data_IF_792262908166
#
_entry.id   IF_792262908166
#
_cell.length_a   1.000
_cell.length_b   1.000
_cell.length_c   1.000
_cell.angle_alpha   90.00
_cell.angle_beta   90.00
_cell.angle_gamma   90.00
#
_symmetry.space_group_name_H-M   'P 1'
#
loop_
_entity.id
_entity.type
_entity.pdbx_description
1 polymer ?
#
# COMPACT_ATOMS: atom_id res chain seq x y z
N UNK A 1 -27.43 -22.72 63.21
CA UNK A 1 -28.45 -21.88 62.33
C UNK A 1 -28.48 -22.90 61.34
N UNK A 2 -30.08 -23.43 61.96
CA UNK A 2 -30.70 -24.14 61.18
C UNK A 2 -31.64 -23.10 59.82
N UNK A 3 -31.42 -23.69 58.76
CA UNK A 3 -32.75 -23.51 57.96
C UNK A 3 -32.71 -25.22 56.94
N UNK A 4 -33.90 -25.57 57.34
CA UNK A 4 -34.41 -27.26 57.10
C UNK A 4 -35.37 -26.91 55.33
N UNK A 5 -35.25 -28.04 54.62
CA UNK A 5 -36.69 -27.88 53.64
C UNK A 5 -35.98 -28.13 52.44
N UNK A 6 -35.34 -29.31 52.51
CA UNK A 6 -34.81 -29.74 50.89
C UNK A 6 -36.37 -30.72 50.87
N UNK A 7 -37.68 -30.68 50.17
CA UNK A 7 -38.28 -31.41 49.33
C UNK A 7 -38.54 -31.08 48.30
N UNK A 8 -38.85 -31.87 47.23
CA UNK A 8 -39.07 -31.84 45.77
C UNK A 8 -40.64 -31.96 45.69
N UNK A 9 -41.16 -32.13 44.35
CA UNK A 9 -42.09 -32.19 43.90
C UNK A 9 -42.54 -31.27 42.37
N UNK A 10 -42.44 -31.00 41.43
CA UNK A 10 -42.81 -30.56 40.38
C UNK A 10 -44.17 -30.67 40.18
N UNK A 11 -44.82 -29.37 39.37
CA UNK A 11 -45.78 -29.11 38.31
C UNK A 11 -46.02 -28.57 37.43
N UNK A 12 -45.99 -28.91 36.21
CA UNK A 12 -46.30 -27.93 35.35
C UNK A 12 -47.03 -26.71 35.42
N UNK A 13 -46.68 -25.41 34.54
CA UNK A 13 -47.75 -24.64 33.80
C UNK A 13 -46.98 -23.46 33.03
N UNK A 14 -46.98 -23.68 31.67
CA UNK A 14 -47.30 -22.79 30.59
C UNK A 14 -46.10 -21.75 30.29
N UNK A 15 -45.85 -21.39 28.84
CA UNK A 15 -45.93 -20.51 28.19
C UNK A 15 -45.42 -19.40 28.35
N UNK A 16 -44.50 -19.65 27.59
CA UNK A 16 -43.76 -18.42 26.91
C UNK A 16 -42.82 -19.01 25.98
N UNK A 17 -43.26 -19.09 24.60
CA UNK A 17 -42.60 -19.58 23.54
C UNK A 17 -42.04 -17.65 22.92
N UNK A 18 -40.19 -17.54 23.03
CA UNK A 18 -39.57 -16.84 22.74
C UNK A 18 -39.40 -17.08 21.60
N UNK A 19 -40.07 -17.14 20.50
CA UNK A 19 -40.24 -16.93 19.05
C UNK A 19 -39.21 -16.26 18.88
N UNK A 20 -37.80 -16.41 18.39
CA UNK A 20 -36.87 -16.17 17.80
C UNK A 20 -37.49 -15.40 16.66
N UNK A 21 -37.41 -14.09 16.78
CA UNK A 21 -38.54 -12.71 15.44
C UNK A 21 -37.04 -13.30 14.32
N UNK A 22 -36.59 -14.34 13.62
CA UNK A 22 -35.57 -13.73 12.59
C UNK A 22 -35.87 -12.45 11.88
N UNK A 23 -35.01 -11.63 12.29
CA UNK A 23 -34.67 -10.38 11.94
C UNK A 23 -34.53 -10.39 9.92
N UNK A 24 -35.11 -10.85 9.45
CA UNK A 24 -35.00 -11.05 7.93
C UNK A 24 -34.08 -9.83 7.78
N UNK A 25 -32.93 -9.93 7.48
CA UNK A 25 -31.31 -9.16 7.50
C UNK A 25 -31.80 -9.26 6.49
N UNK A 26 -32.20 -8.58 5.21
CA UNK A 26 -32.31 -8.14 4.00
C UNK A 26 -30.74 -7.24 2.89
N UNK A 27 -29.58 -6.74 4.46
CA UNK A 27 -29.00 -6.44 4.15
C UNK A 27 -26.98 -6.67 3.66
N UNK A 28 -27.16 -8.28 3.64
CA UNK A 28 -26.14 -8.93 4.07
C UNK A 28 -25.15 -8.83 2.93
N UNK A 29 -25.69 -9.20 1.83
CA UNK A 29 -24.99 -9.79 0.57
C UNK A 29 -23.82 -8.67 0.17
N UNK A 30 -24.76 -7.65 0.08
CA UNK A 30 -23.35 -6.66 -0.38
C UNK A 30 -22.32 -5.80 0.55
N UNK A 31 -22.53 -6.03 1.82
CA UNK A 31 -21.68 -5.44 2.47
C UNK A 31 -20.48 -6.13 2.86
N UNK A 32 -21.26 -7.83 2.91
CA UNK A 32 -20.06 -8.61 2.91
C UNK A 32 -18.87 -8.80 1.46
N UNK A 33 -19.49 -8.68 0.57
CA UNK A 33 -18.79 -8.59 -0.82
C UNK A 33 -17.98 -7.43 -0.96
N UNK A 34 -18.62 -6.13 -0.39
CA UNK A 34 -17.46 -4.88 -0.56
C UNK A 34 -16.33 -5.31 0.62
N UNK A 35 -16.22 -5.79 1.77
CA UNK A 35 -15.68 -6.16 2.38
C UNK A 35 -14.56 -6.83 2.17
N UNK A 36 -15.10 -8.21 1.59
CA UNK A 36 -14.16 -8.99 0.67
C UNK A 36 -13.10 -8.66 -0.08
N UNK A 37 -13.71 -7.63 -1.25
CA UNK A 37 -13.35 -7.03 -1.76
C UNK A 37 -12.14 -5.64 -1.55
N UNK A 38 -12.20 -5.17 -0.17
CA UNK A 38 -11.40 -4.06 0.63
C UNK A 38 -10.74 -5.03 1.28
N UNK A 39 -10.46 -6.50 2.09
CA UNK A 39 -9.90 -7.27 2.49
C UNK A 39 -8.59 -7.85 1.16
N UNK A 40 -9.04 -8.44 -0.23
CA UNK A 40 -8.07 -8.34 -1.35
C UNK A 40 -7.62 -7.02 -1.85
N UNK A 41 -7.95 -6.08 -2.02
CA UNK A 41 -7.54 -4.88 -1.78
C UNK A 41 -6.33 -4.14 -0.88
N UNK A 42 -6.27 -4.72 0.49
CA UNK A 42 -5.68 -4.69 1.77
C UNK A 42 -4.42 -5.60 1.30
N UNK A 43 -4.60 -6.79 0.72
CA UNK A 43 -3.36 -8.03 0.79
C UNK A 43 -2.59 -7.61 -0.38
N UNK A 44 -3.58 -6.74 -1.61
CA UNK A 44 -2.91 -6.65 -2.70
C UNK A 44 -1.51 -5.85 -2.05
N UNK A 45 -2.32 -4.71 -1.38
CA UNK A 45 -0.85 -3.64 -0.90
C UNK A 45 -0.10 -4.20 0.27
N UNK A 46 0.08 -4.39 0.63
CA UNK A 46 0.83 -5.84 1.71
C UNK A 46 1.79 -6.26 0.71
N UNK A 47 1.48 -7.12 -0.05
CA UNK A 47 2.31 -7.88 -1.44
C UNK A 47 3.39 -6.86 -2.44
N UNK A 48 2.49 -5.80 -2.81
CA UNK A 48 3.35 -4.30 -3.16
C UNK A 48 4.28 -3.99 -2.80
N UNK A 49 4.27 -3.97 -0.95
CA UNK A 49 5.09 -3.74 -0.10
C UNK A 49 6.01 -4.34 -0.20
N UNK A 50 6.29 -5.98 -0.33
CA UNK A 50 7.15 -6.84 -0.25
C UNK A 50 7.69 -6.79 -0.87
N UNK A 51 6.99 -6.95 -2.24
CA UNK A 51 7.84 -6.46 -4.04
C UNK A 51 8.86 -5.78 -3.69
N UNK A 52 8.48 -4.14 -3.33
CA UNK A 52 9.20 -2.92 -3.07
C UNK A 52 10.18 -3.19 -1.84
N UNK A 53 10.49 -3.98 -1.08
CA UNK A 53 11.63 -4.62 0.14
C UNK A 53 12.35 -5.31 -0.64
N UNK A 54 11.61 -6.34 -1.72
CA UNK A 54 12.42 -7.51 -2.87
C UNK A 54 13.45 -6.70 -3.25
N UNK A 55 12.67 -5.79 -4.54
CA UNK A 55 13.50 -5.23 -5.21
C UNK A 55 14.73 -4.23 -4.63
N UNK A 56 14.27 -3.41 -3.25
CA UNK A 56 15.60 -2.79 -3.10
C UNK A 56 16.66 -3.94 -2.35
N UNK A 57 16.23 -5.15 -1.73
CA UNK A 57 17.35 -5.91 -1.53
C UNK A 57 18.14 -6.65 -2.41
N UNK A 58 17.20 -7.16 -3.72
CA UNK A 58 18.08 -6.88 -5.04
C UNK A 58 19.33 -6.50 -5.36
N UNK A 59 18.84 -5.04 -5.48
CA UNK A 59 19.53 -3.79 -5.89
C UNK A 59 20.45 -3.72 -4.82
N UNK A 60 20.60 -3.68 -3.67
CA UNK A 60 21.74 -3.75 -2.78
C UNK A 60 22.56 -4.98 -2.89
N UNK A 61 22.25 -5.99 -2.82
CA UNK A 61 22.79 -7.19 -3.20
C UNK A 61 23.60 -7.41 -4.60
N UNK A 62 22.84 -6.83 -5.93
CA UNK A 62 23.99 -6.35 -6.82
C UNK A 62 24.91 -5.63 -6.68
N UNK A 63 25.10 -4.60 -6.32
CA UNK A 63 25.69 -3.25 -6.22
C UNK A 63 26.98 -3.88 -5.20
N UNK A 64 26.79 -4.84 -3.96
CA UNK A 64 27.34 -5.28 -3.35
C UNK A 64 28.39 -6.06 -4.65
N UNK A 65 27.88 -6.99 -5.05
CA UNK A 65 28.73 -7.89 -6.12
C UNK A 65 29.50 -7.15 -7.13
N UNK A 66 28.65 -6.59 -7.25
CA UNK A 66 29.30 -5.42 -8.24
C UNK A 66 30.40 -4.80 -7.76
N UNK A 67 30.86 -4.69 -6.62
CA UNK A 67 31.78 -3.64 -5.94
C UNK A 67 32.65 -4.92 -5.01
N UNK A 68 32.50 -6.22 -4.58
CA UNK A 68 32.83 -7.22 -4.26
C UNK A 68 33.56 -8.36 -4.64
N UNK A 69 33.99 -8.35 -6.06
CA UNK A 69 34.18 -9.47 -7.04
C UNK A 69 36.15 -9.02 -6.87
N UNK A 70 36.85 -8.91 -5.49
CA UNK A 70 38.00 -9.35 -5.11
C UNK A 70 38.15 -10.53 -4.73
N UNK A 71 38.85 -11.93 -5.62
CA UNK A 71 38.19 -12.75 -6.09
C UNK A 71 38.41 -14.01 -4.78
N UNK A 72 37.68 -14.28 -3.66
CA UNK A 72 37.23 -15.64 -3.71
C UNK A 72 35.95 -16.43 -4.42
N UNK A 73 36.36 -17.37 -5.66
CA UNK A 73 35.60 -18.10 -6.56
C UNK A 73 34.14 -18.20 -5.82
N UNK A 74 34.53 -19.12 -4.90
CA UNK A 74 33.04 -19.95 -4.10
C UNK A 74 32.30 -18.44 -3.44
N UNK A 75 32.88 -17.63 -2.97
CA UNK A 75 32.04 -16.15 -2.41
C UNK A 75 31.02 -15.88 -3.42
N UNK A 76 31.66 -15.68 -4.70
CA UNK A 76 30.90 -14.61 -6.01
C UNK A 76 30.04 -16.14 -6.24
N UNK A 77 30.38 -17.18 -6.37
CA UNK A 77 29.14 -18.13 -7.12
C UNK A 77 28.07 -18.26 -5.92
N UNK A 78 28.19 -18.06 -4.85
CA UNK A 78 27.35 -17.74 -3.63
C UNK A 78 26.05 -16.50 -3.83
N UNK A 79 27.00 -15.75 -3.76
CA UNK A 79 26.35 -14.33 -3.96
C UNK A 79 25.21 -14.31 -5.38
N UNK A 80 26.03 -15.10 -6.85
CA UNK A 80 25.17 -14.69 -7.94
C UNK A 80 23.45 -15.56 -7.85
N UNK A 81 24.30 -17.04 -6.47
CA UNK A 81 22.99 -17.48 -6.40
C UNK A 81 21.72 -17.26 -5.79
N UNK A 82 22.28 -16.16 -4.92
CA UNK A 82 21.39 -15.44 -3.74
C UNK A 82 20.73 -14.59 -4.39
N UNK A 83 21.72 -13.85 -5.32
CA UNK A 83 20.56 -12.58 -6.23
C UNK A 83 19.53 -13.87 -7.14
N UNK A 84 19.94 -14.57 -7.94
CA UNK A 84 18.99 -15.33 -8.79
C UNK A 84 17.59 -16.28 -7.97
N UNK A 85 17.65 -15.92 -6.69
CA UNK A 85 17.07 -16.70 -5.98
C UNK A 85 16.22 -15.76 -5.78
N UNK A 86 16.22 -14.31 -5.19
CA UNK A 86 15.40 -13.37 -5.32
C UNK A 86 15.02 -12.83 -6.05
N UNK A 87 15.53 -12.51 -7.49
CA UNK A 87 15.12 -12.56 -8.31
C UNK A 87 13.79 -13.33 -9.19
N UNK A 88 14.01 -14.56 -8.54
CA UNK A 88 12.86 -15.85 -9.16
C UNK A 88 11.69 -15.39 -8.34
N UNK A 89 12.02 -15.03 -6.83
CA UNK A 89 10.72 -14.81 -5.61
C UNK A 89 10.32 -13.23 -6.61
N UNK A 90 10.64 -12.45 -6.38
CA UNK A 90 10.26 -11.11 -7.58
C UNK A 90 9.00 -11.50 -8.36
N UNK A 91 10.10 -12.36 -9.50
CA UNK A 91 9.04 -12.92 -10.72
C UNK A 91 7.78 -12.83 -10.02
N UNK A 92 8.08 -14.04 -9.37
CA UNK A 92 6.83 -15.13 -9.38
C UNK A 92 5.77 -14.33 -8.31
N UNK A 93 6.31 -12.84 -7.76
CA UNK A 93 5.41 -12.03 -6.89
C UNK A 93 4.84 -11.24 -8.03
N UNK A 94 5.31 -10.79 -8.85
CA UNK A 94 4.78 -9.54 -10.11
C UNK A 94 3.65 -10.70 -10.95
N UNK A 95 3.81 -11.98 -11.05
CA UNK A 95 2.79 -12.93 -11.68
C UNK A 95 1.60 -13.00 -10.83
N UNK A 96 1.92 -13.15 -9.76
CA UNK A 96 0.74 -13.20 -8.91
C UNK A 96 -0.36 -12.05 -8.56
N UNK A 97 0.85 -10.83 -8.40
CA UNK A 97 0.30 -9.51 -8.03
C UNK A 97 -0.75 -9.04 -9.48
N UNK A 98 0.21 -8.39 -10.50
CA UNK A 98 -0.48 -8.98 -12.05
C UNK A 98 -2.11 -9.55 -12.28
N UNK A 99 -2.23 -10.68 -11.58
CA UNK A 99 -3.23 -11.24 -11.83
C UNK A 99 -4.53 -11.04 -10.76
N UNK A 100 -4.48 -10.74 -9.56
CA UNK A 100 -4.94 -9.96 -8.63
C UNK A 100 -5.45 -8.64 -9.04
N UNK A 101 -4.13 -8.12 -9.55
CA UNK A 101 -5.20 -6.61 -9.87
C UNK A 101 -5.55 -6.93 -10.98
N UNK A 102 -5.72 -7.74 -12.14
CA UNK A 102 -6.57 -7.60 -12.96
C UNK A 102 -7.87 -8.53 -12.74
N UNK A 103 -7.84 -9.10 -11.55
CA UNK A 103 -9.35 -9.56 -11.22
C UNK A 103 -9.95 -8.86 -10.30
N UNK A 104 -9.51 -7.80 -9.49
CA UNK A 104 -9.86 -6.73 -8.70
C UNK A 104 -9.95 -5.59 -9.86
N UNK A 105 -9.58 -5.33 -10.81
CA UNK A 105 -10.40 -4.57 -11.70
C UNK A 105 -11.57 -4.73 -12.58
N UNK A 106 -11.67 -6.14 -13.11
CA UNK A 106 -12.37 -6.71 -13.24
C UNK A 106 -13.58 -6.77 -12.79
N UNK A 107 -13.44 -7.50 -11.49
CA UNK A 107 -14.67 -7.26 -10.59
C UNK A 107 -15.36 -5.95 -10.60
N UNK A 108 -14.55 -4.51 -10.38
CA UNK A 108 -14.26 -3.71 -9.65
C UNK A 108 -16.20 -3.02 -10.84
N UNK A 109 -15.41 -3.53 -11.94
CA UNK A 109 -15.82 -3.00 -13.37
C UNK A 109 -17.31 -3.44 -13.55
N UNK A 110 -16.91 -4.65 -13.25
CA UNK A 110 -18.82 -5.91 -13.31
C UNK A 110 -20.02 -5.01 -12.60
N UNK A 111 -19.43 -4.82 -11.10
CA UNK A 111 -20.14 -4.36 -10.31
C UNK A 111 -20.78 -2.64 -10.52
N UNK A 112 -19.89 -2.07 -11.30
CA UNK A 112 -19.70 -0.03 -11.92
C UNK A 112 -20.04 0.55 -10.46
N UNK A 113 -19.22 -0.44 -9.31
CA UNK A 113 -18.70 0.51 -8.22
C UNK A 113 -17.95 1.54 -8.40
N UNK A 114 -18.03 2.88 -7.84
CA UNK A 114 -16.81 3.73 -8.64
C UNK A 114 -15.82 3.57 -6.96
N UNK A 115 -16.41 3.57 -5.80
CA UNK A 115 -15.05 3.25 -5.10
C UNK A 115 -14.59 1.88 -5.19
N UNK A 116 -15.10 1.09 -5.59
CA UNK A 116 -13.75 -0.25 -6.28
C UNK A 116 -12.61 -0.10 -7.10
N UNK A 117 -13.39 1.19 -8.15
CA UNK A 117 -12.89 1.31 -9.13
C UNK A 117 -11.62 2.13 -8.45
N UNK A 118 -11.98 2.93 -7.91
CA UNK A 118 -10.48 3.60 -7.66
C UNK A 118 -9.57 3.02 -6.76
N UNK A 119 -10.45 2.25 -5.98
CA UNK A 119 -8.66 1.28 -5.25
C UNK A 119 -8.50 0.09 -5.91
N UNK A 120 -9.11 -0.04 -7.11
CA UNK A 120 -8.12 -1.13 -7.77
C UNK A 120 -7.08 -0.67 -9.22
N UNK A 121 -7.63 1.11 -9.28
CA UNK A 121 -6.82 1.53 -9.51
C UNK A 121 -5.58 2.26 -9.09
N UNK A 122 -5.92 2.94 -7.94
CA UNK A 122 -4.90 3.05 -7.01
C UNK A 122 -3.89 1.65 -6.71
N UNK A 123 -4.00 0.26 -6.24
CA UNK A 123 -3.61 -0.60 -6.61
C UNK A 123 -2.57 -1.15 -7.90
N UNK A 124 -3.15 -0.36 -9.23
CA UNK A 124 -2.65 -0.72 -10.14
C UNK A 124 -1.07 0.27 -10.43
N UNK A 125 -1.37 1.34 -10.08
CA UNK A 125 -0.45 2.32 -10.36
C UNK A 125 0.57 2.60 -9.15
N UNK A 126 0.32 2.20 -8.03
CA UNK A 126 1.18 1.71 -7.05
C UNK A 126 2.02 0.47 -7.58
N UNK A 127 1.86 -0.41 -8.56
CA UNK A 127 2.59 -1.37 -9.12
C UNK A 127 3.37 -1.25 -10.23
N UNK A 128 2.62 -0.06 -10.91
CA UNK A 128 3.57 0.37 -12.47
C UNK A 128 4.97 1.43 -11.38
N UNK A 129 4.44 2.12 -10.38
CA UNK A 129 5.39 3.32 -10.06
C UNK A 129 6.50 1.95 -9.23
N UNK A 130 6.51 0.54 -8.76
CA UNK A 130 7.29 -0.04 -8.23
C UNK A 130 8.05 -1.03 -9.42
N UNK A 131 7.23 -1.14 -10.38
CA UNK A 131 7.88 -2.05 -11.63
C UNK A 131 9.22 -0.39 -12.16
N UNK A 132 8.37 0.38 -12.51
CA UNK A 132 9.25 1.45 -13.08
C UNK A 132 10.32 1.49 -11.90
N UNK A 133 10.36 1.86 -10.43
CA UNK A 133 11.54 1.62 -10.12
C UNK A 133 12.47 0.97 -10.04
N UNK A 134 12.00 -0.48 -10.07
CA UNK A 134 12.70 -1.39 -10.58
C UNK A 134 13.69 -1.15 -11.60
N UNK A 135 13.06 -0.98 -12.50
CA UNK A 135 13.50 -0.62 -14.15
C UNK A 135 14.64 0.12 -14.29
N UNK A 136 14.41 1.21 -13.35
CA UNK A 136 15.32 2.21 -13.23
C UNK A 136 16.81 1.67 -12.79
N UNK A 137 16.82 1.00 -11.16
CA UNK A 137 17.68 0.53 -10.55
C UNK A 137 18.61 -0.76 -11.72
N UNK A 138 17.78 -1.53 -12.57
CA UNK A 138 18.70 -2.33 -13.31
C UNK A 138 18.59 -1.69 -14.47
N UNK A 139 18.62 -0.55 -14.81
CA UNK A 139 19.46 0.33 -15.65
C UNK A 139 20.86 0.91 -15.18
N UNK A 140 20.66 1.07 -13.93
CA UNK A 140 21.89 2.03 -13.22
C UNK A 140 22.67 0.46 -13.34
N UNK A 141 22.37 -0.77 -12.63
CA UNK A 141 23.15 -1.47 -12.54
C UNK A 141 23.70 -2.50 -13.51
N UNK A 142 22.88 -2.05 -14.35
CA UNK A 142 23.88 -2.43 -16.34
C UNK A 142 24.64 -1.78 -16.58
N UNK A 143 24.37 -0.50 -16.26
CA UNK A 143 25.38 0.50 -16.81
C UNK A 143 26.98 0.62 -15.36
N UNK A 144 26.43 0.32 -14.54
CA UNK A 144 27.79 0.08 -13.82
C UNK A 144 28.58 -1.06 -14.47
N UNK A 145 27.50 -2.02 -14.08
CA UNK A 145 28.70 -3.34 -14.99
C UNK A 145 29.34 -3.45 -16.25
N UNK A 146 28.88 -2.40 -17.23
CA UNK A 146 29.39 -1.74 -18.60
C UNK A 146 30.86 -1.43 -18.32
N UNK A 147 30.37 -0.38 -17.02
CA UNK A 147 31.30 0.90 -17.19
C UNK A 147 33.03 -0.02 -16.17
N UNK A 148 32.35 -1.45 -15.28
CA UNK A 148 33.61 -2.53 -15.05
C UNK A 148 34.18 -2.87 -15.82
N UNK A 149 33.20 -3.54 -17.03
CA UNK A 149 33.81 -4.10 -18.24
C UNK A 149 34.83 -2.92 -19.01
N UNK A 150 34.55 -2.07 -19.62
CA UNK A 150 35.22 -0.87 -20.09
C UNK A 150 36.70 -0.44 -19.24
N UNK A 151 36.85 -1.16 -17.88
CA UNK A 151 38.25 -0.62 -16.76
C UNK A 151 38.60 -1.65 -17.13
N UNK A 152 38.26 -3.04 -17.00
CA UNK A 152 38.88 -4.09 -17.30
C UNK A 152 39.38 -4.34 -18.38
N UNK A 153 38.89 -4.18 -19.61
CA UNK A 153 39.50 -3.93 -21.05
C UNK A 153 40.56 -2.94 -21.22
N UNK A 154 40.60 -2.05 -20.65
CA UNK A 154 41.68 -0.78 -20.47
C UNK A 154 42.65 -1.38 -19.83
N UNK A 155 42.67 -2.21 -18.83
CA UNK A 155 44.04 -2.87 -18.20
C UNK A 155 44.51 -3.98 -18.87
N UNK A 156 43.79 -4.64 -19.92
CA UNK A 156 44.43 -5.25 -20.40
C UNK A 156 44.99 -4.78 -22.06
N UNK A 157 44.26 -3.45 -22.71
CA UNK A 157 44.97 -3.11 -23.37
C UNK A 157 44.77 -1.46 -23.20
N UNK A 158 45.94 -0.99 -22.36
CA UNK A 158 45.99 0.15 -22.25
C UNK A 158 45.98 1.66 -23.47
N UNK A 159 46.18 0.68 -24.52
CA UNK A 159 46.28 1.78 -25.60
C UNK A 159 44.82 1.44 -26.82
N UNK A 160 43.84 0.93 -26.14
CA UNK A 160 42.67 0.95 -26.77
C UNK A 160 41.99 2.62 -27.00
N UNK A 161 41.15 2.55 -28.31
CA UNK A 161 40.48 3.96 -28.52
C UNK A 161 39.36 4.07 -27.44
N UNK A 162 38.34 5.01 -27.30
CA UNK A 162 37.03 4.94 -26.69
C UNK A 162 36.60 4.05 -27.82
N UNK A 163 36.34 4.22 -29.09
CA UNK A 163 35.36 3.45 -29.88
C UNK A 163 35.73 1.75 -29.79
N UNK A 164 36.88 1.67 -29.19
CA UNK A 164 36.87 0.31 -29.32
C UNK A 164 37.02 -0.44 -28.09
N UNK A 165 37.17 0.54 -27.02
CA UNK A 165 36.51 -0.12 -25.54
C UNK A 165 35.10 -0.14 -25.54
N UNK A 166 34.36 0.83 -26.11
CA UNK A 166 32.87 0.88 -26.28
C UNK A 166 32.03 -0.78 -26.78
N UNK A 167 32.55 -0.68 -28.30
CA UNK A 167 32.52 -1.54 -28.90
C UNK A 167 33.29 -3.23 -28.39
N UNK A 168 33.85 -3.48 -27.55
CA UNK A 168 34.15 -4.56 -26.52
C UNK A 168 33.12 -4.54 -25.55
N UNK A 169 31.84 -3.38 -25.04
CA UNK A 169 31.05 -3.28 -23.84
C UNK A 169 29.73 -3.28 -24.91
N UNK A 170 29.20 -3.06 -25.63
CA UNK A 170 28.26 -2.48 -26.32
C UNK A 170 27.04 -3.55 -27.09
N UNK A 171 27.81 -4.88 -27.09
CA UNK A 171 26.56 -5.16 -28.25
C UNK A 171 26.13 -6.79 -27.02
N UNK A 172 25.96 -6.36 -25.53
CA UNK A 172 24.89 -7.25 -24.90
C UNK A 172 26.18 -8.67 -24.60
N UNK A 173 27.03 -8.78 -25.69
CA UNK A 173 27.61 -9.91 -25.84
C UNK A 173 29.68 -8.88 -26.07
N UNK A 174 30.06 -9.02 -24.88
CA UNK A 174 30.88 -8.63 -24.88
C UNK A 174 32.27 -9.69 -25.91
N UNK A 175 32.54 -8.88 -27.15
CA UNK A 175 33.69 -9.54 -28.01
C UNK A 175 34.16 -10.56 -26.95
N UNK A 176 34.08 -11.73 -26.82
CA UNK A 176 35.18 -12.53 -26.32
C UNK A 176 36.51 -12.52 -27.28
N UNK A 177 36.11 -12.51 -28.36
CA UNK A 177 36.91 -12.71 -29.14
C UNK A 177 37.96 -10.92 -29.44
N UNK A 178 37.23 -10.59 -29.19
CA UNK A 178 38.61 -8.94 -28.81
C UNK A 178 38.92 -9.03 -27.35
N UNK A 179 38.39 -9.32 -26.46
CA UNK A 179 39.17 -9.86 -25.34
C UNK A 179 39.99 -10.89 -25.42
N UNK A 180 39.82 -11.98 -25.94
CA UNK A 180 40.93 -13.13 -26.19
C UNK A 180 42.35 -12.22 -27.01
N UNK A 181 42.07 -11.91 -28.30
CA UNK A 181 43.05 -10.95 -29.11
C UNK A 181 43.77 -9.98 -28.47
N UNK A 182 42.91 -9.12 -27.51
CA UNK A 182 43.66 -8.31 -26.31
C UNK A 182 44.95 -9.28 -25.46
N UNK A 183 44.33 -9.88 -24.54
CA UNK A 183 44.79 -10.97 -23.83
C UNK A 183 45.73 -11.89 -24.39
N UNK A 184 45.96 -12.03 -25.67
CA UNK A 184 46.96 -12.65 -26.37
C UNK A 184 48.21 -11.92 -26.78
N UNK A 185 48.07 -10.23 -27.28
CA UNK A 185 48.85 -9.29 -27.84
C UNK A 185 49.40 -8.77 -26.28
N UNK A 186 48.43 -9.05 -25.33
CA UNK A 186 49.43 -8.11 -23.98
C UNK A 186 50.55 -9.28 -23.60
N UNK A 187 51.96 -8.89 -23.18
CA UNK A 187 52.51 -9.44 -22.40
C UNK A 187 51.97 -10.43 -20.89
N UNK A 188 50.91 -10.00 -20.73
CA UNK A 188 50.49 -10.42 -19.12
C UNK A 188 49.93 -11.55 -19.07
N UNK A 189 50.78 -12.79 -19.30
CA UNK A 189 49.95 -14.15 -19.61
C UNK A 189 49.26 -14.59 -18.37
N UNK A 190 50.18 -14.22 -17.58
CA UNK A 190 49.74 -15.16 -15.96
C UNK A 190 47.99 -14.52 -15.27
N UNK A 191 48.25 -12.86 -15.66
CA UNK A 191 46.88 -12.15 -15.04
C UNK A 191 45.67 -12.37 -15.42
N UNK A 192 46.27 -12.97 -17.67
CA UNK A 192 45.32 -13.39 -18.43
C UNK A 192 44.36 -13.98 -17.92
N UNK A 193 44.05 -15.52 -17.31
CA UNK A 193 43.16 -16.19 -16.95
C UNK A 193 42.19 -15.73 -15.88
N UNK A 194 42.56 -15.22 -14.58
CA UNK A 194 41.94 -13.97 -13.81
C UNK A 194 40.96 -13.08 -14.56
N UNK A 195 41.65 -12.40 -15.25
CA UNK A 195 40.74 -11.49 -16.34
C UNK A 195 39.90 -11.90 -17.09
N UNK A 196 40.34 -12.99 -18.01
CA UNK A 196 38.98 -13.68 -18.72
C UNK A 196 37.86 -14.50 -17.76
N UNK A 197 38.19 -14.76 -16.84
CA UNK A 197 37.30 -15.30 -15.69
C UNK A 197 36.06 -14.16 -15.68
N UNK A 198 36.78 -13.15 -14.90
CA UNK A 198 36.08 -11.60 -14.67
C UNK A 198 35.17 -11.00 -15.73
N UNK A 199 35.32 -11.42 -17.04
CA UNK A 199 34.76 -10.50 -17.84
C UNK A 199 33.70 -11.52 -18.69
N UNK A 200 33.83 -13.03 -18.28
CA UNK A 200 32.92 -13.87 -18.31
C UNK A 200 32.03 -13.92 -17.12
N UNK A 201 32.47 -13.49 -16.11
CA UNK A 201 31.33 -13.52 -14.85
C UNK A 201 30.29 -12.59 -15.22
N UNK A 202 30.72 -11.24 -15.63
CA UNK A 202 30.21 -9.85 -15.76
C UNK A 202 29.42 -10.15 -17.06
N UNK A 203 29.85 -10.46 -18.20
CA UNK A 203 29.10 -10.71 -19.24
C UNK A 203 27.70 -11.57 -18.92
N UNK A 204 27.56 -12.70 -18.03
CA UNK A 204 26.58 -13.82 -17.84
C UNK A 204 25.60 -12.66 -16.53
N UNK A 205 26.11 -11.98 -15.88
CA UNK A 205 25.30 -10.79 -15.33
C UNK A 205 24.77 -9.47 -16.41
N UNK A 206 25.20 -8.95 -17.14
CA UNK A 206 25.08 -8.18 -17.87
C UNK A 206 24.06 -8.86 -18.68
N UNK A 207 23.94 -10.01 -19.25
CA UNK A 207 22.64 -11.02 -19.92
C UNK A 207 21.65 -11.29 -19.02
N UNK A 208 21.64 -11.41 -17.67
CA UNK A 208 20.76 -11.62 -16.57
C UNK A 208 20.07 -9.60 -16.41
N UNK A 209 20.64 -9.27 -16.39
CA UNK A 209 20.03 -7.62 -16.22
C UNK A 209 19.43 -7.21 -17.48
N UNK A 210 19.82 -7.71 -18.68
CA UNK A 210 19.46 -7.33 -20.19
C UNK A 210 17.58 -8.47 -19.97
N UNK A 211 18.13 -9.52 -19.35
CA UNK A 211 16.69 -10.85 -19.41
C UNK A 211 15.69 -9.93 -18.58
N UNK A 212 15.88 -9.14 -17.28
CA UNK A 212 15.23 -9.01 -16.34
C UNK A 212 14.91 -7.76 -16.85
N UNK A 213 15.07 -6.75 -17.06
CA UNK A 213 14.81 -5.36 -17.84
C UNK A 213 13.72 -5.73 -18.76
N UNK A 214 13.95 -6.87 -19.65
CA UNK A 214 13.01 -7.19 -20.88
C UNK A 214 12.03 -7.59 -20.35
N UNK A 215 11.65 -8.22 -19.36
CA UNK A 215 10.20 -8.99 -18.74
C UNK A 215 10.02 -7.91 -17.76
N UNK A 216 10.66 -6.72 -17.01
CA UNK A 216 10.03 -5.57 -16.48
C UNK A 216 9.36 -4.69 -17.71
N UNK A 217 9.78 -4.34 -18.28
CA UNK A 217 9.11 -4.18 -19.77
C UNK A 217 7.77 -3.93 -20.40
N UNK A 218 8.07 -5.98 -20.49
CA UNK A 218 7.04 -6.35 -21.18
C UNK A 218 5.60 -6.32 -19.52
N UNK A 219 5.82 -6.29 -18.50
CA UNK A 219 5.59 -6.63 -17.45
C UNK A 219 4.66 -4.96 -17.30
N UNK A 220 5.27 -4.10 -17.48
CA UNK A 220 4.84 -2.27 -17.42
C UNK A 220 4.18 -2.56 -18.56
N UNK A 221 4.22 -2.99 -20.18
CA UNK A 221 3.18 -2.33 -20.92
C UNK A 221 2.04 -3.69 -20.81
N UNK A 222 1.87 -4.52 -20.31
CA UNK A 222 0.75 -5.18 -19.55
C UNK A 222 -0.04 -4.88 -18.70
N UNK A 223 0.62 -4.34 -17.71
CA UNK A 223 -0.11 -3.50 -16.96
C UNK A 223 -0.48 -2.05 -16.98
N UNK A 224 0.12 -1.45 -18.46
CA UNK A 224 -0.82 -0.38 -18.66
C UNK A 224 -2.14 -0.53 -19.92
N UNK A 225 -2.12 -1.58 -20.38
CA UNK A 225 -2.87 -1.99 -21.21
C UNK A 225 -3.80 -2.19 -20.47
N UNK A 226 -3.93 -3.03 -19.28
CA UNK A 226 -4.99 -3.52 -18.14
C UNK A 226 -5.98 -2.08 -17.80
N UNK A 227 -5.79 -0.87 -18.20
CA UNK A 227 -6.79 0.11 -18.27
C UNK A 227 -7.85 -0.25 -18.95
N UNK A 228 -9.03 -0.69 -17.97
CA UNK A 228 -10.46 -0.96 -18.24
C UNK A 228 -10.60 0.11 -18.63
N UNK A 229 -10.96 0.53 -20.16
CA UNK A 229 -12.19 1.23 -20.48
C UNK A 229 -13.35 1.61 -19.67
N UNK A 230 -13.57 2.76 -19.18
CA UNK A 230 -14.37 3.33 -18.44
C UNK A 230 -15.21 3.82 -19.22
N UNK A 231 -16.25 3.47 -19.59
CA UNK A 231 -17.62 4.30 -20.63
C UNK A 231 -17.93 4.99 -19.85
N UNK A 232 -17.23 6.51 -19.74
CA UNK A 232 -17.52 7.36 -18.45
C UNK A 232 -18.67 8.23 -19.74
N UNK A 233 -19.30 8.55 -18.95
CA UNK A 233 -19.23 10.25 -18.54
C UNK A 233 -18.84 10.75 -16.94
N UNK A 234 -17.99 11.52 -16.80
CA UNK A 234 -17.56 11.44 -15.42
C UNK A 234 -18.98 12.35 -15.10
N UNK A 235 -19.32 12.04 -14.13
CA UNK A 235 -20.38 12.93 -13.30
C UNK A 235 -20.16 12.85 -12.01
N UNK A 236 -19.53 13.57 -11.38
CA UNK A 236 -20.03 13.79 -10.00
C UNK A 236 -19.91 12.91 -9.06
N UNK A 237 -18.75 13.42 -8.33
CA UNK A 237 -18.36 13.25 -6.70
C UNK A 237 -17.81 14.19 -6.13
N UNK A 238 -18.55 15.53 -6.85
CA UNK A 238 -18.57 16.96 -5.47
C UNK A 238 -19.52 16.69 -4.84
N UNK A 239 -20.14 15.28 -4.47
CA UNK A 239 -21.21 15.32 -3.30
C UNK A 239 -21.22 14.90 -2.39
N UNK A 240 -19.83 14.20 -2.28
CA UNK A 240 -19.46 13.06 -1.07
C UNK A 240 -18.68 13.77 0.14
N UNK A 241 -17.67 14.92 -0.23
CA UNK A 241 -17.55 16.02 0.35
C UNK A 241 -18.23 17.12 1.29
N UNK A 242 -19.16 17.64 0.73
CA UNK A 242 -19.89 18.48 1.00
C UNK A 242 -20.94 17.64 2.36
N UNK A 243 -21.01 16.28 2.10
CA UNK A 243 -21.93 15.47 3.62
C UNK A 243 -20.73 15.58 4.54
N UNK A 244 -19.33 15.60 4.45
CA UNK A 244 -18.92 15.19 5.32
C UNK A 244 -17.92 16.85 6.09
N UNK A 245 -17.75 17.59 5.22
CA UNK A 245 -17.89 18.76 5.14
C UNK A 245 -19.38 19.49 6.17
N UNK A 246 -20.54 19.14 6.41
CA UNK A 246 -21.94 19.59 7.18
C UNK A 246 -21.83 18.49 8.16
N UNK A 247 -21.16 17.60 8.26
CA UNK A 247 -20.98 16.75 9.79
C UNK A 247 -19.84 17.56 10.89
N UNK A 248 -19.02 18.20 9.87
CA UNK A 248 -18.13 19.14 10.89
C UNK A 248 -18.96 20.34 11.27
N UNK A 249 -19.75 20.68 10.23
CA UNK A 249 -20.64 21.93 10.30
C UNK A 249 -22.17 21.86 11.65
N UNK A 250 -22.42 20.65 11.64
CA UNK A 250 -23.11 20.05 13.15
C UNK A 250 -21.89 19.57 14.55
N UNK A 251 -20.91 20.02 14.30
CA UNK A 251 -20.03 19.77 15.70
C UNK A 251 -19.29 21.30 16.04
N UNK A 252 -19.99 22.31 15.36
CA UNK A 252 -19.49 23.40 16.34
C UNK A 252 -20.49 24.31 16.56
N UNK A 253 -22.12 23.86 16.68
CA UNK A 253 -22.96 24.40 16.74
C UNK A 253 -23.76 24.15 18.29
N UNK A 254 -22.46 23.25 19.24
CA UNK A 254 -23.04 22.97 20.26
C UNK A 254 -21.86 23.71 21.56
N UNK A 255 -21.03 24.70 20.95
CA UNK A 255 -20.05 25.67 21.96
C UNK A 255 -20.76 27.03 22.15
N UNK A 256 -21.86 27.55 21.88
CA UNK A 256 -22.26 28.68 21.45
C UNK A 256 -23.99 28.51 22.28
N UNK A 257 -24.78 27.76 22.54
CA UNK A 257 -25.84 27.17 23.28
C UNK A 257 -25.79 27.48 24.76
N UNK A 258 -24.33 27.11 25.17
CA UNK A 258 -23.84 27.17 26.53
C UNK A 258 -23.92 28.34 26.96
N UNK A 259 -23.53 29.22 26.59
CA UNK A 259 -23.31 30.53 27.17
C UNK A 259 -24.72 31.67 26.90
N UNK A 260 -25.63 30.91 26.32
CA UNK A 260 -27.12 31.81 26.40
C UNK A 260 -27.90 31.46 27.09
N UNK A 261 -27.20 29.73 27.38
CA UNK A 261 -28.99 29.25 28.55
C UNK A 261 -28.42 30.13 29.81
N UNK A 262 -27.13 30.31 30.20
CA UNK A 262 -26.58 30.58 31.41
C UNK A 262 -27.00 32.53 31.77
N UNK A 263 -27.00 33.12 30.50
CA UNK A 263 -27.67 34.64 30.65
C UNK A 263 -29.36 34.25 30.86
N UNK A 264 -30.26 32.85 29.93
CA UNK A 264 -31.28 33.14 30.13
C UNK A 264 -31.74 32.38 31.92
N UNK A 265 -31.27 32.23 32.62
CA UNK A 265 -31.62 31.18 33.71
C UNK A 265 -31.24 32.41 34.74
N UNK A 266 -30.61 33.48 34.70
CA UNK A 266 -30.87 34.67 35.43
C UNK A 266 -32.02 35.33 35.52
N UNK A 267 -32.44 35.77 34.21
CA UNK A 267 -33.75 36.71 33.73
C UNK A 267 -34.94 36.10 34.55
N UNK A 268 -34.96 34.50 34.64
CA UNK A 268 -36.16 33.61 34.66
C UNK A 268 -36.19 33.51 36.63
N UNK A 269 -35.21 33.83 37.11
CA UNK A 269 -35.11 33.70 38.84
C UNK A 269 -35.57 35.31 38.93
N UNK A 270 -35.35 36.51 38.47
CA UNK A 270 -36.21 37.58 38.91
C UNK A 270 -37.52 37.59 38.43
N UNK A 271 -37.64 37.18 37.71
CA UNK A 271 -39.36 37.09 37.11
C UNK A 271 -40.27 36.59 38.33
N UNK A 272 -39.22 35.42 38.53
CA UNK A 272 -40.59 34.17 39.88
C UNK A 272 -40.21 34.22 41.13
N UNK A 273 -38.70 35.45 41.29
CA UNK A 273 -39.07 36.40 42.46
C UNK A 273 -40.02 37.56 42.78
N UNK A 274 -40.02 38.23 41.27
CA UNK A 274 -41.37 39.34 41.33
C UNK A 274 -42.74 38.87 41.60
N UNK A 275 -42.89 37.46 40.75
CA UNK A 275 -44.06 37.31 41.09
C UNK A 275 -44.73 36.37 42.78
N UNK A 276 -43.44 36.19 43.01
CA UNK A 276 -43.44 35.61 44.56
C UNK A 276 -43.92 36.55 45.77
N UNK A 277 -42.84 38.02 45.10
CA UNK A 277 -43.62 39.23 45.91
C UNK A 277 -45.04 39.68 46.17
N UNK A 278 -45.39 39.51 44.61
CA UNK A 278 -47.00 40.17 43.97
C UNK A 278 -47.91 39.22 45.57
N UNK A 279 -47.48 37.86 44.89
CA UNK A 279 -48.11 36.79 46.15
C UNK A 279 -48.65 36.75 47.72
N UNK A 280 -47.32 37.44 48.31
CA UNK A 280 -46.99 38.12 49.22
C UNK A 280 -48.07 39.60 50.16
N UNK A 281 -48.05 39.95 48.94
CA UNK A 281 -48.30 41.37 49.05
C UNK A 281 -50.12 41.38 48.75
N UNK A 282 -50.45 40.45 48.12
CA UNK A 282 -51.90 40.21 48.11
C UNK A 282 -52.16 39.50 49.26
N UNK A 283 -51.41 38.44 49.88
CA UNK A 283 -52.13 37.84 51.28
C UNK A 283 -52.06 38.51 52.66
N UNK A 284 -51.01 39.45 52.42
CA UNK A 284 -51.14 40.56 53.37
C UNK A 284 -52.21 41.71 53.63
N UNK A 285 -52.75 41.74 52.22
CA UNK A 285 -53.55 43.04 52.04
C UNK A 285 -55.08 42.07 52.34
N UNK A 286 -55.03 40.60 52.33
CA UNK A 286 -56.24 39.63 52.48
C UNK A 286 -56.45 39.79 54.00
N UNK A 287 -55.15 39.73 54.48
CA UNK A 287 -54.97 39.17 56.13
C UNK A 287 -55.82 40.58 56.81
N UNK A 288 -55.13 42.14 56.39
CA UNK A 288 -55.21 43.19 56.63
C UNK A 288 -56.34 43.24 56.61
N UNK A 289 -57.09 43.02 55.39
CA UNK A 289 -58.90 43.36 55.57
C UNK A 289 -59.45 42.31 56.40
N UNK A 290 -58.94 40.90 56.75
CA UNK A 290 -59.76 39.88 57.35
C UNK A 290 -59.65 40.47 58.91
N UNK A 291 -58.24 40.59 59.50
CA UNK A 291 -57.65 41.34 60.66
C UNK A 291 -58.23 42.41 60.95
N UNK A 292 -58.34 43.79 60.03
CA UNK A 292 -58.83 44.96 60.31
C UNK A 292 -60.10 45.09 60.58
N UNK A 293 -60.90 44.09 59.81
CA UNK A 293 -62.72 44.20 59.91
C UNK A 293 -63.11 43.55 61.16
N UNK A 294 -62.14 43.17 62.38
CA UNK A 294 -62.82 42.49 63.74
C UNK A 294 -62.26 43.88 64.46
#
# INVERSE_FOLDING_TARGET
MSNPYYNGGGHNASLYEMTSMKYSNGGSAGEDDFVAFMNEIQDIHTQLDNYSNLVDLISNKQRNYIQELDLNDEDTEYSSKQIDALVLEALSLQSELKLRIKNVQTQAAQLRNPQKIDQAEAARNKFLEYIQRYRLTESNNREQTKAQLARQYQIINPNATAEEVEAAVEDGTPNQQIFQQALMQSNRRGEARTVLNEVQVRHRELLKLEKTMAELTQLFHDMEELVIEQDQPIQQIEEQVETAQHDIEQGVGHTQKAVFSAKAMRKKKWWCFIILLIVVIVLALVLGIHFGTK
#
